data_IF_570528897817
#
_entry.id   IF_570528897817
#
_cell.length_a   1.000
_cell.length_b   1.000
_cell.length_c   1.000
_cell.angle_alpha   90.00
_cell.angle_beta   90.00
_cell.angle_gamma   90.00
#
_symmetry.space_group_name_H-M   'P 1'
#
loop_
_entity.id
_entity.type
_entity.pdbx_description
1 polymer ?
#
# COMPACT_ATOMS: atom_id res chain seq x y z
N UNK A 1 -48.13 4.64 -41.40
CA UNK A 1 -46.93 5.76 -41.62
C UNK A 1 -46.44 6.00 -40.19
N UNK A 2 -44.82 6.37 -40.49
CA UNK A 2 -43.74 6.51 -39.83
C UNK A 2 -43.09 5.09 -39.43
N UNK A 3 -42.09 4.31 -40.31
CA UNK A 3 -40.87 3.51 -39.79
C UNK A 3 -39.85 4.45 -39.31
N UNK A 4 -38.88 3.79 -38.03
CA UNK A 4 -37.76 4.38 -37.83
C UNK A 4 -37.02 3.38 -37.71
N UNK A 5 -35.25 2.82 -37.98
CA UNK A 5 -34.64 1.82 -38.62
C UNK A 5 -34.01 1.58 -37.47
N UNK A 6 -33.59 0.29 -37.49
CA UNK A 6 -32.29 -0.41 -36.70
C UNK A 6 -31.15 -0.49 -37.29
N UNK A 7 -30.25 0.05 -36.38
CA UNK A 7 -28.82 0.48 -36.69
C UNK A 7 -28.13 -0.26 -36.03
N UNK A 8 -27.14 -1.39 -36.57
CA UNK A 8 -26.56 -2.12 -36.16
C UNK A 8 -25.25 -1.75 -35.87
N UNK A 9 -24.66 -1.12 -34.35
CA UNK A 9 -23.21 -0.60 -34.35
C UNK A 9 -22.61 -1.82 -34.47
N UNK A 10 -21.91 -2.03 -35.32
CA UNK A 10 -21.03 -2.84 -35.44
C UNK A 10 -19.60 -2.37 -34.23
N UNK A 11 -19.47 -3.24 -33.40
CA UNK A 11 -18.29 -2.95 -32.07
C UNK A 11 -16.87 -2.82 -32.58
N UNK A 12 -16.27 -2.13 -33.73
CA UNK A 12 -15.17 -2.36 -34.17
C UNK A 12 -13.91 -2.30 -32.76
N UNK A 13 -13.46 -3.60 -32.60
CA UNK A 13 -12.49 -3.81 -32.00
C UNK A 13 -10.79 -3.45 -32.69
N UNK A 14 -10.45 -1.92 -32.01
CA UNK A 14 -9.25 -1.31 -32.58
C UNK A 14 -8.38 -1.89 -31.37
N UNK A 15 -7.53 -2.57 -32.26
CA UNK A 15 -6.26 -3.09 -31.80
C UNK A 15 -5.47 -2.27 -31.92
N UNK A 16 -5.06 -1.48 -30.97
CA UNK A 16 -3.95 -0.12 -31.20
C UNK A 16 -2.20 -0.40 -31.07
N UNK A 17 -1.53 -0.87 -32.22
CA UNK A 17 0.17 -1.23 -32.51
C UNK A 17 0.82 -0.61 -32.07
N UNK A 18 1.98 -0.32 -31.64
CA UNK A 18 2.85 -0.04 -30.80
C UNK A 18 3.82 1.15 -31.84
N UNK A 19 2.87 1.15 -32.90
CA UNK A 19 4.06 2.23 -33.91
C UNK A 19 4.03 3.94 -33.80
N UNK A 20 3.23 4.29 -32.81
CA UNK A 20 2.86 6.16 -32.94
C UNK A 20 3.99 5.86 -31.39
N UNK A 21 4.16 5.32 -30.57
CA UNK A 21 4.74 5.75 -29.69
C UNK A 21 6.63 6.02 -30.10
N UNK A 22 7.44 5.40 -30.91
CA UNK A 22 8.43 5.12 -31.09
C UNK A 22 8.99 6.50 -31.79
N UNK A 23 8.55 7.18 -32.28
CA UNK A 23 8.52 8.51 -32.99
C UNK A 23 9.29 9.61 -32.82
N UNK A 24 9.45 10.22 -31.37
CA UNK A 24 9.87 11.28 -30.92
C UNK A 24 11.09 11.17 -30.02
N UNK A 25 11.79 10.74 -29.78
CA UNK A 25 13.26 10.72 -29.39
C UNK A 25 14.31 10.63 -30.80
N UNK A 26 14.98 11.62 -30.83
CA UNK A 26 16.34 11.95 -31.47
C UNK A 26 17.38 11.00 -30.64
N UNK A 27 18.21 10.68 -32.11
CA UNK A 27 19.38 9.39 -31.93
C UNK A 27 20.44 9.62 -31.25
N UNK A 28 21.33 8.27 -30.82
CA UNK A 28 22.00 8.16 -30.21
C UNK A 28 23.64 8.56 -30.08
N UNK A 29 24.66 8.80 -29.50
CA UNK A 29 26.43 9.25 -29.35
C UNK A 29 26.54 8.02 -28.82
N UNK A 30 26.83 6.89 -29.58
CA UNK A 30 27.87 5.87 -29.26
C UNK A 30 29.00 6.43 -28.19
N UNK A 31 28.87 5.77 -27.37
CA UNK A 31 30.22 5.96 -25.97
C UNK A 31 30.30 4.39 -25.21
N UNK A 32 30.75 3.60 -26.36
CA UNK A 32 31.87 2.71 -25.26
C UNK A 32 31.88 2.32 -23.90
N UNK A 33 31.48 1.73 -23.36
CA UNK A 33 31.78 1.88 -22.01
C UNK A 33 31.77 0.64 -21.40
N UNK A 34 33.72 0.56 -21.47
CA UNK A 34 33.73 -0.95 -20.67
C UNK A 34 33.63 -1.29 -19.27
N UNK A 35 32.81 -2.38 -19.03
CA UNK A 35 32.93 -3.06 -18.09
C UNK A 35 34.14 -3.15 -16.96
N UNK A 36 34.20 -2.20 -16.04
CA UNK A 36 35.62 -2.43 -15.51
C UNK A 36 34.66 -3.19 -13.70
N UNK A 37 35.32 -4.43 -13.23
CA UNK A 37 34.76 -4.67 -12.52
C UNK A 37 35.27 -4.48 -10.96
N UNK A 38 34.62 -3.59 -10.33
CA UNK A 38 35.20 -2.68 -9.19
C UNK A 38 34.19 -3.36 -8.09
N UNK A 39 34.78 -3.91 -7.02
CA UNK A 39 34.74 -3.93 -5.79
C UNK A 39 33.60 -3.15 -4.90
N UNK A 40 32.93 -3.43 -4.03
CA UNK A 40 32.19 -3.02 -3.00
C UNK A 40 32.01 -1.44 -2.66
N UNK A 41 30.93 -0.81 -3.13
CA UNK A 41 30.46 0.32 -2.83
C UNK A 41 30.69 0.68 -1.51
N UNK A 42 31.03 1.98 -0.20
CA UNK A 42 30.69 2.22 0.73
C UNK A 42 29.45 2.24 1.39
N UNK A 43 29.08 2.01 2.36
CA UNK A 43 28.04 2.12 3.52
C UNK A 43 27.43 3.59 3.24
N UNK A 44 26.64 3.48 2.19
CA UNK A 44 25.74 4.67 2.93
C UNK A 44 24.53 5.41 3.85
N UNK A 45 25.27 6.13 4.96
CA UNK A 45 24.61 7.15 6.13
C UNK A 45 23.54 7.07 5.54
N UNK A 46 22.53 6.35 6.20
CA UNK A 46 21.01 6.46 6.10
C UNK A 46 20.53 8.20 6.75
N UNK A 47 20.04 9.51 5.87
CA UNK A 47 19.32 10.35 6.00
C UNK A 47 18.44 10.11 6.78
N UNK A 48 17.69 10.58 7.82
CA UNK A 48 16.28 10.48 8.55
C UNK A 48 15.82 11.64 8.22
N UNK A 49 14.47 11.77 7.92
CA UNK A 49 14.00 12.95 7.93
C UNK A 49 14.04 13.35 9.39
N UNK A 50 14.38 14.66 9.56
CA UNK A 50 14.03 15.41 11.16
C UNK A 50 12.32 15.27 10.81
N UNK A 51 11.61 15.13 12.29
CA UNK A 51 10.35 14.72 12.37
C UNK A 51 9.87 16.23 12.46
N UNK A 52 8.69 17.09 11.60
CA UNK A 52 8.38 18.11 11.31
C UNK A 52 7.12 18.14 12.52
N UNK A 53 6.93 17.04 13.10
CA UNK A 53 5.95 16.80 14.35
C UNK A 53 5.64 17.95 14.77
N UNK A 54 6.83 18.43 15.73
CA UNK A 54 7.19 19.61 16.86
C UNK A 54 6.88 20.73 16.13
N UNK A 55 6.91 20.99 14.47
CA UNK A 55 6.27 22.55 14.20
C UNK A 55 5.43 22.51 13.92
N UNK A 56 4.27 21.77 14.33
CA UNK A 56 3.29 21.88 14.53
C UNK A 56 3.13 21.87 16.33
N UNK A 57 3.76 22.83 16.75
CA UNK A 57 3.15 22.71 18.25
C UNK A 57 2.01 22.90 18.76
N UNK A 58 1.49 21.96 19.79
CA UNK A 58 0.36 22.15 20.89
C UNK A 58 -0.10 23.33 21.09
N UNK A 59 -0.73 24.26 20.11
CA UNK A 59 -1.44 25.48 20.32
C UNK A 59 -3.21 25.06 20.74
N UNK A 60 -3.05 24.04 20.53
CA UNK A 60 -4.54 23.45 21.13
C UNK A 60 -4.86 22.10 21.68
N UNK A 61 -4.98 22.24 23.14
CA UNK A 61 -5.53 21.00 24.34
C UNK A 61 -6.16 20.05 23.90
N UNK A 62 -6.86 20.15 22.78
CA UNK A 62 -7.70 19.63 21.63
C UNK A 62 -6.68 18.61 21.18
N UNK A 63 -5.91 18.95 20.55
CA UNK A 63 -5.03 18.00 19.55
C UNK A 63 -4.48 17.07 20.40
N UNK A 64 -4.17 17.12 21.72
CA UNK A 64 -3.59 16.07 22.67
C UNK A 64 -4.91 15.05 22.77
N UNK A 65 -5.43 15.41 23.11
CA UNK A 65 -6.77 14.57 23.53
C UNK A 65 -6.79 13.46 22.49
N UNK A 66 -6.85 14.53 21.40
CA UNK A 66 -7.66 13.88 19.68
C UNK A 66 -6.39 12.43 19.26
N UNK A 67 -5.09 12.89 20.00
CA UNK A 67 -3.61 11.69 19.18
C UNK A 67 -3.90 10.61 20.43
N UNK A 68 -4.59 10.95 21.50
CA UNK A 68 -4.84 9.35 22.71
C UNK A 68 -6.05 8.73 22.29
N UNK A 69 -7.02 9.44 21.72
CA UNK A 69 -8.26 9.21 21.61
C UNK A 69 -8.15 8.28 20.12
N UNK A 70 -7.37 8.58 18.70
CA UNK A 70 -6.86 8.42 17.58
C UNK A 70 -7.30 6.30 17.84
N UNK A 71 -6.24 6.40 18.39
CA UNK A 71 -6.29 4.26 18.65
C UNK A 71 -7.67 3.70 18.72
N UNK A 72 -8.28 4.14 19.99
CA UNK A 72 -9.10 4.26 20.25
C UNK A 72 -10.80 3.96 19.03
N UNK A 73 -10.85 5.31 18.26
CA UNK A 73 -11.48 5.64 17.50
C UNK A 73 -11.38 5.01 16.40
N UNK A 74 -9.85 4.21 15.82
CA UNK A 74 -9.38 3.95 14.81
C UNK A 74 -9.98 2.10 15.05
N UNK A 75 -9.52 1.50 16.33
CA UNK A 75 -9.01 0.15 16.55
C UNK A 75 -10.18 -0.20 16.70
N UNK A 76 -10.98 -0.25 18.20
CA UNK A 76 -11.93 -0.24 18.73
C UNK A 76 -13.16 0.20 18.57
N UNK A 77 -13.26 1.35 18.15
CA UNK A 77 -14.62 1.70 18.07
C UNK A 77 -15.65 0.96 16.90
N UNK A 78 -14.64 0.40 16.11
CA UNK A 78 -15.37 -0.63 14.63
C UNK A 78 -16.12 -1.93 15.57
N UNK A 79 -14.94 -2.82 16.91
CA UNK A 79 -15.63 -3.44 17.10
C UNK A 79 -16.48 -3.17 17.76
N UNK A 80 -17.02 -2.31 19.19
CA UNK A 80 -18.25 -1.96 19.55
C UNK A 80 -19.12 -1.98 19.25
N UNK A 81 -18.97 -1.10 17.85
CA UNK A 81 -20.41 -0.94 16.89
C UNK A 81 -20.88 -1.94 16.65
N UNK A 82 -19.77 -2.86 15.83
CA UNK A 82 -19.99 -4.25 15.44
C UNK A 82 -20.94 -4.91 16.38
N UNK A 83 -20.08 -5.14 17.76
CA UNK A 83 -20.85 -5.99 18.99
C UNK A 83 -22.08 -5.56 19.22
N UNK A 84 -22.13 -3.58 19.14
CA UNK A 84 -23.55 -2.99 19.81
C UNK A 84 -24.82 -3.77 19.09
N UNK A 85 -24.17 -3.53 17.89
CA UNK A 85 -25.79 -3.94 16.37
C UNK A 85 -25.53 -5.04 16.35
N UNK A 86 -24.77 -6.20 16.57
CA UNK A 86 -24.83 -7.65 16.94
C UNK A 86 -26.08 -7.91 18.17
N UNK A 87 -25.75 -6.85 19.23
CA UNK A 87 -26.77 -6.66 20.26
C UNK A 87 -28.07 -6.91 19.91
N UNK A 88 -28.53 -5.74 19.02
CA UNK A 88 -30.03 -5.29 18.11
C UNK A 88 -30.38 -6.25 17.66
N UNK A 89 -29.13 -7.38 17.58
CA UNK A 89 -30.20 -8.37 16.66
C UNK A 89 -31.36 -9.55 17.52
N UNK A 90 -31.01 -9.21 18.80
CA UNK A 90 -32.03 -9.57 20.01
C UNK A 90 -33.24 -9.16 20.39
N UNK A 91 -33.12 -7.70 20.05
CA UNK A 91 -34.29 -6.81 20.28
C UNK A 91 -35.11 -6.40 19.66
N UNK A 92 -34.18 -6.01 18.18
CA UNK A 92 -35.18 -6.13 16.91
C UNK A 92 -36.43 -6.89 16.18
N UNK A 93 -37.36 -6.90 15.32
CA UNK A 93 -37.61 -7.39 14.84
C UNK A 93 -36.89 -8.23 13.80
N UNK A 94 -36.59 -9.30 13.98
CA UNK A 94 -35.84 -10.09 12.55
C UNK A 94 -35.60 -9.84 11.54
N UNK A 95 -36.91 -9.08 10.75
CA UNK A 95 -37.31 -8.76 9.45
C UNK A 95 -36.36 -7.33 9.26
N UNK A 96 -37.05 -6.57 10.15
CA UNK A 96 -35.92 -5.11 10.35
C UNK A 96 -34.41 -5.38 10.32
N UNK A 97 -33.85 -6.52 11.23
CA UNK A 97 -32.69 -6.38 11.51
C UNK A 97 -31.74 -6.90 10.12
N UNK A 98 -32.45 -8.02 9.49
CA UNK A 98 -31.94 -8.60 8.42
C UNK A 98 -31.75 -7.88 7.28
N UNK A 99 -33.42 -6.74 7.44
CA UNK A 99 -33.45 -5.77 5.97
C UNK A 99 -32.11 -4.51 6.37
N UNK A 100 -31.71 -4.16 7.42
CA UNK A 100 -30.80 -3.23 7.92
C UNK A 100 -29.33 -3.52 7.88
N UNK A 101 -28.84 -5.53 7.85
CA UNK A 101 -27.82 -5.85 7.26
C UNK A 101 -27.59 -5.54 5.87
N UNK A 102 -28.98 -6.43 5.33
CA UNK A 102 -28.23 -6.27 4.01
C UNK A 102 -28.62 -4.77 2.89
N UNK A 103 -29.26 -3.53 3.27
CA UNK A 103 -28.93 -2.38 3.10
C UNK A 103 -27.27 -2.10 3.14
N UNK A 104 -26.64 -2.34 4.43
CA UNK A 104 -25.47 -1.89 4.74
C UNK A 104 -24.45 -2.25 4.20
N UNK A 105 -24.60 -3.43 3.92
CA UNK A 105 -23.23 -4.48 3.15
C UNK A 105 -23.79 -4.82 2.23
N UNK A 106 -24.69 -4.39 1.34
CA UNK A 106 -24.84 -4.23 -0.03
C UNK A 106 -24.38 -2.80 -0.44
N UNK A 107 -24.66 -1.98 0.08
CA UNK A 107 -24.63 -0.35 -0.07
C UNK A 107 -22.92 0.04 -0.91
N UNK A 108 -22.12 -0.58 -0.03
CA UNK A 108 -20.73 -0.32 -0.52
C UNK A 108 -20.20 -1.17 -1.48
N UNK A 109 -20.54 -1.96 -1.43
CA UNK A 109 -20.67 -3.29 -2.88
C UNK A 109 -21.17 -2.56 -4.44
N UNK A 110 -22.45 -1.99 -4.19
CA UNK A 110 -23.08 -1.55 -5.39
C UNK A 110 -22.51 0.10 -5.55
N UNK A 111 -22.30 0.98 -4.65
CA UNK A 111 -21.75 2.03 -4.76
C UNK A 111 -19.83 1.84 -5.84
N UNK A 112 -19.20 0.85 -4.93
CA UNK A 112 -17.62 0.54 -5.72
C UNK A 112 -17.98 0.13 -7.28
N UNK A 113 -18.72 -0.74 -7.36
CA UNK A 113 -19.69 -1.33 -8.36
C UNK A 113 -19.79 0.00 -9.36
N UNK A 114 -20.59 0.54 -9.05
CA UNK A 114 -21.14 1.60 -9.85
C UNK A 114 -19.56 3.07 -10.17
N UNK A 115 -18.77 2.90 -9.19
CA UNK A 115 -18.02 4.06 -9.29
C UNK A 115 -16.95 3.08 -10.33
N UNK A 116 -16.43 1.80 -10.26
CA UNK A 116 -15.64 0.92 -11.58
C UNK A 116 -16.44 1.08 -12.90
N UNK A 117 -17.98 1.26 -13.04
CA UNK A 117 -18.46 1.75 -14.47
C UNK A 117 -18.18 2.73 -14.52
N UNK A 118 -17.77 3.91 -13.54
CA UNK A 118 -17.98 5.03 -14.29
C UNK A 118 -18.86 6.12 -14.09
N UNK A 119 -19.90 5.61 -13.39
CA UNK A 119 -21.63 6.22 -13.23
C UNK A 119 -21.40 7.03 -11.88
N UNK A 120 -20.65 6.51 -10.68
CA UNK A 120 -20.33 7.26 -9.46
C UNK A 120 -19.55 7.50 -9.28
N UNK A 121 -18.80 8.92 -8.88
CA UNK A 121 -17.58 9.14 -7.62
C UNK A 121 -18.14 9.00 -6.84
N UNK A 122 -16.94 7.72 -6.19
CA UNK A 122 -17.06 8.06 -4.47
C UNK A 122 -15.96 8.09 -4.28
N UNK A 123 -16.18 9.38 -4.37
CA UNK A 123 -15.41 10.70 -3.40
C UNK A 123 -16.18 12.02 -2.77
N UNK A 124 -15.68 12.37 -1.53
CA UNK A 124 -16.01 13.55 -0.94
C UNK A 124 -15.34 14.59 -0.51
N UNK A 125 -15.49 15.52 -1.24
CA UNK A 125 -14.24 16.90 -1.25
C UNK A 125 -13.84 17.03 0.47
N UNK A 126 -14.95 17.24 1.01
CA UNK A 126 -14.96 17.53 2.69
C UNK A 126 -14.10 16.60 3.52
N UNK A 127 -14.88 15.55 3.11
CA UNK A 127 -13.90 14.54 3.81
C UNK A 127 -12.45 13.91 3.58
N UNK A 128 -12.36 14.16 2.11
CA UNK A 128 -10.53 14.10 1.49
C UNK A 128 -9.61 15.46 2.16
N UNK A 129 -10.13 16.90 2.41
CA UNK A 129 -9.58 17.95 2.66
C UNK A 129 -9.47 17.75 4.69
N UNK A 130 -10.28 16.43 5.37
CA UNK A 130 -9.72 16.19 6.14
C UNK A 130 -8.58 15.19 6.71
N UNK A 131 -8.61 14.22 5.47
CA UNK A 131 -7.44 12.87 5.78
C UNK A 131 -6.29 13.52 6.35
N UNK A 132 -5.57 14.24 6.49
CA UNK A 132 -4.47 15.26 6.66
C UNK A 132 -4.42 15.19 8.06
N UNK A 133 -5.58 15.80 8.58
CA UNK A 133 -5.58 16.23 9.89
C UNK A 133 -6.20 14.70 11.09
N UNK A 134 -6.74 13.78 10.43
CA UNK A 134 -7.80 12.49 10.93
C UNK A 134 -5.81 11.51 10.80
N UNK A 135 -5.42 12.28 10.09
CA UNK A 135 -4.45 10.93 9.86
C UNK A 135 -2.63 11.05 10.32
N UNK A 136 -3.08 12.39 10.68
CA UNK A 136 -1.59 12.74 10.99
C UNK A 136 -1.68 12.45 12.99
N UNK A 137 -2.51 11.95 13.57
CA UNK A 137 -2.75 11.52 14.22
C UNK A 137 -2.47 9.78 14.41
N UNK A 138 -2.02 9.11 13.49
CA UNK A 138 -1.59 7.73 12.65
C UNK A 138 0.05 7.93 13.24
N UNK A 139 0.26 8.93 12.55
CA UNK A 139 1.70 9.41 12.69
C UNK A 139 2.44 9.78 14.06
N UNK A 140 1.67 10.38 14.84
CA UNK A 140 1.66 10.70 16.07
C UNK A 140 2.01 9.49 17.13
N UNK A 141 1.17 8.47 17.09
CA UNK A 141 0.17 7.70 17.70
C UNK A 141 1.87 6.50 17.26
N UNK A 142 2.38 6.55 16.35
CA UNK A 142 3.51 5.29 16.09
C UNK A 142 4.71 6.39 15.74
N UNK A 143 6.10 6.35 15.95
CA UNK A 143 7.32 6.74 15.96
C UNK A 143 7.20 6.64 14.38
N UNK A 144 6.61 7.12 13.04
CA UNK A 144 7.02 6.46 12.54
C UNK A 144 8.06 7.85 11.36
N UNK A 145 9.38 7.18 11.54
CA UNK A 145 10.63 7.29 10.75
C UNK A 145 10.90 7.24 9.23
N UNK A 146 10.89 7.84 8.16
CA UNK A 146 11.18 7.74 7.02
C UNK A 146 12.68 7.75 6.75
N UNK A 147 13.05 7.01 6.11
CA UNK A 147 15.07 7.49 5.56
C UNK A 147 15.38 6.97 4.32
N UNK A 148 16.10 7.81 3.68
CA UNK A 148 16.53 7.43 2.24
C UNK A 148 17.71 6.71 2.52
N UNK A 149 18.19 5.64 1.38
CA UNK A 149 19.15 5.25 1.10
C UNK A 149 19.80 5.53 0.04
N UNK A 150 18.74 6.53 -0.89
CA UNK A 150 19.72 6.69 -2.10
C UNK A 150 18.83 8.21 -2.50
N UNK A 151 18.93 9.16 -3.63
CA UNK A 151 18.61 9.95 -3.64
C UNK A 151 17.07 9.66 -4.93
N UNK A 152 16.34 10.51 -5.04
CA UNK A 152 14.96 9.78 -5.96
C UNK A 152 14.91 11.56 -7.06
N UNK A 153 15.09 11.42 -8.29
CA UNK A 153 15.31 12.24 -8.98
C UNK A 153 13.51 12.48 -9.48
N UNK A 154 12.63 13.92 -9.23
CA UNK A 154 11.45 14.01 -9.21
C UNK A 154 11.08 14.12 -10.80
N UNK A 155 11.98 13.97 -11.70
CA UNK A 155 11.37 13.78 -13.06
C UNK A 155 10.62 12.64 -13.53
N UNK A 156 11.19 11.76 -12.83
CA UNK A 156 11.11 10.20 -13.07
C UNK A 156 9.18 9.70 -12.14
N UNK A 157 9.08 8.98 -12.96
CA UNK A 157 7.96 8.35 -12.09
C UNK A 157 8.80 6.97 -11.01
N UNK A 158 7.85 6.55 -10.03
CA UNK A 158 8.11 5.62 -9.11
C UNK A 158 6.67 4.77 -9.07
N UNK A 159 7.30 3.80 -8.26
CA UNK A 159 6.28 2.66 -7.99
C UNK A 159 7.14 2.22 -6.79
N UNK A 160 6.98 2.00 -5.57
CA UNK A 160 7.18 2.00 -4.18
C UNK A 160 6.42 0.90 -3.72
N UNK A 161 7.28 0.01 -3.98
CA UNK A 161 6.52 -1.67 -3.25
C UNK A 161 7.36 -2.08 -2.10
N UNK A 162 6.42 -1.86 -0.85
CA UNK A 162 6.02 -1.82 0.87
C UNK A 162 6.20 -2.81 0.97
N UNK A 163 6.91 -3.23 2.67
CA UNK A 163 7.28 -4.37 3.08
C UNK A 163 7.93 -4.33 4.55
N UNK A 164 7.29 -5.16 5.15
CA UNK A 164 6.16 -6.42 5.53
C UNK A 164 5.00 -5.03 5.58
N UNK A 165 3.74 -6.31 4.74
CA UNK A 165 2.98 -5.56 4.54
C UNK A 165 2.06 -5.41 6.48
N UNK A 166 2.52 -6.21 7.24
CA UNK A 166 2.29 -6.12 8.74
C UNK A 166 0.62 -6.75 8.83
N UNK A 167 0.00 -6.52 9.98
CA UNK A 167 -1.29 -6.74 10.30
C UNK A 167 -1.90 -5.50 9.42
N UNK A 168 -1.45 -4.14 9.73
CA UNK A 168 -1.72 -2.75 8.78
C UNK A 168 -0.30 -2.41 8.11
N UNK A 169 -0.52 -1.87 7.16
CA UNK A 169 0.49 -1.17 6.65
C UNK A 169 0.55 0.03 6.85
N UNK A 170 1.26 0.27 8.33
CA UNK A 170 1.28 1.52 8.84
C UNK A 170 2.25 2.49 8.77
N UNK A 171 3.71 2.00 8.27
CA UNK A 171 4.92 2.96 7.67
C UNK A 171 4.48 3.19 6.04
N UNK A 172 3.57 2.73 5.52
CA UNK A 172 2.70 3.13 4.30
C UNK A 172 2.59 4.72 4.41
N UNK A 173 1.85 4.92 5.72
CA UNK A 173 1.55 6.92 5.94
C UNK A 173 3.05 7.39 6.27
N UNK A 174 3.87 7.14 6.09
CA UNK A 174 5.00 8.33 5.83
C UNK A 174 5.03 9.00 4.55
N UNK A 175 4.39 8.12 3.62
CA UNK A 175 4.49 8.89 2.18
C UNK A 175 3.13 9.68 1.52
N UNK A 176 2.31 9.24 2.84
CA UNK A 176 1.16 9.83 2.54
C UNK A 176 0.53 11.04 3.22
N UNK A 177 1.26 11.22 4.62
CA UNK A 177 1.05 12.12 5.27
C UNK A 177 3.06 13.13 5.49
N UNK A 178 2.69 13.64 4.37
CA UNK A 178 4.54 14.10 3.81
C UNK A 178 4.63 14.80 4.97
N UNK A 179 3.76 16.19 4.85
CA UNK A 179 4.25 16.73 5.49
C UNK A 179 4.39 16.63 7.31
N UNK A 180 3.76 15.74 7.96
CA UNK A 180 3.95 14.99 9.09
C UNK A 180 4.98 14.68 9.22
N UNK A 181 5.54 12.86 8.57
CA UNK A 181 6.30 12.31 8.44
C UNK A 181 7.80 12.97 8.08
N UNK A 182 7.61 14.41 7.63
CA UNK A 182 9.04 14.70 7.34
C UNK A 182 9.51 14.10 5.53
N UNK A 183 8.83 13.72 5.16
CA UNK A 183 9.02 12.66 3.86
C UNK A 183 9.35 13.72 2.69
N UNK A 184 8.70 15.22 2.43
CA UNK A 184 8.96 16.35 1.79
C UNK A 184 10.20 16.92 2.15
N UNK A 185 10.94 16.89 2.98
CA UNK A 185 12.12 17.07 3.56
C UNK A 185 13.53 16.18 2.97
N UNK A 186 12.97 14.94 2.60
CA UNK A 186 13.97 13.92 2.18
C UNK A 186 13.68 13.96 0.88
N UNK A 187 12.42 13.85 -0.08
CA UNK A 187 12.54 14.00 -0.91
C UNK A 187 11.63 14.83 -1.67
N UNK A 188 12.31 16.31 -1.51
CA UNK A 188 11.23 17.37 -2.13
C UNK A 188 10.90 17.19 -3.37
N UNK A 189 9.76 18.07 -3.87
CA UNK A 189 9.27 18.02 -5.19
C UNK A 189 8.77 16.82 -5.95
N UNK A 190 8.13 15.92 -5.15
CA UNK A 190 7.99 14.47 -5.43
C UNK A 190 6.74 14.57 -5.82
N UNK A 191 6.31 13.91 -7.03
CA UNK A 191 4.85 13.79 -7.33
C UNK A 191 4.05 12.74 -6.50
N UNK A 192 2.81 13.36 -6.57
CA UNK A 192 1.89 12.29 -5.27
C UNK A 192 1.54 11.11 -5.46
N UNK A 193 1.90 10.70 -4.27
CA UNK A 193 1.88 9.06 -3.99
C UNK A 193 0.66 8.70 -4.00
N UNK A 194 0.07 7.74 -4.89
CA UNK A 194 -1.81 7.40 -4.26
C UNK A 194 -1.29 6.07 -3.56
N UNK A 195 -2.55 5.58 -2.80
CA UNK A 195 -2.36 4.17 -2.30
C UNK A 195 -3.27 3.00 -3.13
N UNK A 196 -3.05 2.15 -3.05
CA UNK A 196 -3.63 0.93 -3.39
C UNK A 196 -3.59 -0.49 -2.82
N UNK A 197 -5.75 -0.52 -2.35
CA UNK A 197 -5.86 -1.75 -1.00
C UNK A 197 -6.50 -2.49 -2.48
N UNK A 198 -6.68 -3.59 -1.73
CA UNK A 198 -7.65 -4.26 -2.05
C UNK A 198 -9.01 -4.28 -1.98
N UNK A 199 -9.83 -4.49 -3.31
CA UNK A 199 -11.35 -4.09 -3.74
C UNK A 199 -11.87 -4.57 -2.59
N UNK A 200 -11.61 -5.69 -1.65
CA UNK A 200 -12.57 -6.44 -0.46
C UNK A 200 -12.27 -5.44 0.60
N UNK A 201 -11.04 -4.51 0.91
CA UNK A 201 -11.05 -3.38 1.87
C UNK A 201 -12.14 -2.37 1.18
N UNK A 202 -12.04 -1.70 0.33
CA UNK A 202 -13.29 -0.95 -0.08
C UNK A 202 -14.97 -1.25 -0.22
N UNK A 203 -14.69 -2.61 -0.21
CA UNK A 203 -16.00 -3.27 -0.28
C UNK A 203 -16.70 -2.88 1.24
N UNK A 204 -15.88 -2.36 2.37
CA UNK A 204 -16.39 -3.21 3.51
C UNK A 204 -17.18 -1.55 4.20
N UNK A 205 -18.12 -1.64 4.85
CA UNK A 205 -19.07 -0.42 4.87
C UNK A 205 -18.37 0.22 5.57
N UNK A 206 -18.65 1.87 5.48
CA UNK A 206 -17.59 2.84 6.03
C UNK A 206 -17.07 3.03 5.75
N UNK A 207 -15.55 2.06 6.11
CA UNK A 207 -14.48 2.27 6.19
C UNK A 207 -13.83 2.06 4.39
N UNK A 208 -14.48 1.48 3.51
CA UNK A 208 -14.20 2.32 2.18
C UNK A 208 -14.67 3.19 1.78
N UNK A 209 -15.68 3.67 1.84
CA UNK A 209 -16.06 4.76 1.83
C UNK A 209 -15.17 6.10 2.24
N UNK A 210 -14.51 6.00 3.67
CA UNK A 210 -13.68 6.45 4.01
C UNK A 210 -12.24 6.69 3.42
N UNK A 211 -12.17 5.63 3.27
CA UNK A 211 -10.22 5.40 2.50
C UNK A 211 -10.51 6.05 1.04
N UNK A 212 -11.82 5.41 0.50
CA UNK A 212 -12.16 6.07 -1.35
C UNK A 212 -12.04 7.39 -1.27
N UNK A 213 -12.56 8.24 -0.30
CA UNK A 213 -12.48 9.81 -0.21
C UNK A 213 -10.75 10.14 0.41
N UNK A 214 -10.58 9.58 1.07
CA UNK A 214 -9.22 10.08 1.28
C UNK A 214 -8.22 9.72 -0.19
N UNK A 215 -8.93 8.63 -1.12
CA UNK A 215 -8.00 9.21 -2.56
C UNK A 215 -7.53 7.31 -2.75
N UNK A 216 -7.55 6.31 -1.66
CA UNK A 216 -7.34 4.89 -2.16
C UNK A 216 -7.99 4.18 -2.97
N UNK A 217 -7.69 3.59 -3.84
CA UNK A 217 -8.29 3.22 -4.97
C UNK A 217 -7.81 1.05 -5.06
N UNK A 218 -8.50 0.75 -5.69
CA UNK A 218 -8.30 -0.54 -5.85
C UNK A 218 -7.67 -1.31 -6.67
N UNK A 219 -6.24 -2.05 -6.36
CA UNK A 219 -5.04 -2.61 -6.63
C UNK A 219 -4.96 -3.06 -7.90
N UNK A 220 -5.80 -2.49 -8.98
CA UNK A 220 -6.10 -3.22 -10.12
C UNK A 220 -5.13 -2.69 -10.77
N UNK A 221 -4.52 -3.86 -12.00
CA UNK A 221 -3.83 -3.24 -13.17
C UNK A 221 -4.22 -1.91 -13.89
N UNK A 222 -5.13 -1.89 -14.60
CA UNK A 222 -6.02 -0.84 -15.17
C UNK A 222 -5.92 0.35 -13.95
N UNK A 223 -6.44 0.59 -12.66
CA UNK A 223 -5.98 1.82 -12.03
C UNK A 223 -4.64 1.85 -11.74
N UNK A 224 -3.91 1.39 -11.46
CA UNK A 224 -2.00 1.68 -11.46
C UNK A 224 -2.07 2.11 -12.63
N UNK A 225 -1.85 1.73 -13.66
CA UNK A 225 -1.70 2.66 -15.14
C UNK A 225 -2.54 3.90 -15.59
N UNK A 226 -3.76 3.82 -15.10
CA UNK A 226 -4.55 5.51 -14.98
C UNK A 226 -3.84 6.13 -13.93
N UNK A 227 -2.98 5.50 -12.79
CA UNK A 227 -2.91 6.62 -11.52
C UNK A 227 -1.06 6.93 -12.82
N UNK A 228 -0.49 6.50 -13.08
CA UNK A 228 0.91 6.84 -14.09
C UNK A 228 0.60 7.33 -15.27
N UNK A 229 -1.00 7.02 -16.07
CA UNK A 229 -1.02 8.55 -16.86
C UNK A 229 -1.21 9.69 -16.80
N UNK A 230 -1.52 9.66 -15.06
CA UNK A 230 -1.94 11.39 -14.31
C UNK A 230 -0.67 12.09 -14.02
N UNK A 231 0.63 11.42 -14.32
CA UNK A 231 1.79 11.71 -13.43
C UNK A 231 2.01 11.47 -12.34
N UNK A 232 1.40 10.28 -11.85
CA UNK A 232 1.63 10.43 -10.07
C UNK A 232 2.37 8.76 -10.00
N UNK A 233 2.75 9.27 -8.38
CA UNK A 233 3.51 8.14 -8.06
C UNK A 233 2.87 6.92 -7.33
N UNK A 234 3.13 5.68 -7.60
CA UNK A 234 1.57 4.57 -6.45
C UNK A 234 3.11 4.30 -5.47
N UNK A 235 1.88 4.10 -4.65
CA UNK A 235 2.66 2.98 -3.55
C UNK A 235 2.13 1.64 -3.40
N UNK A 236 2.48 0.60 -3.37
CA UNK A 236 1.62 -0.63 -3.55
C UNK A 236 2.80 -1.73 -2.41
N UNK A 237 1.89 -2.96 -1.86
CA UNK A 237 1.89 -4.12 -1.05
C UNK A 237 2.27 -5.03 -1.37
N UNK A 238 3.42 -5.87 -2.20
CA UNK A 238 3.35 -6.68 -3.31
C UNK A 238 2.48 -8.01 -2.59
N UNK A 239 3.00 -8.25 -1.43
CA UNK A 239 2.93 -9.13 -0.16
C UNK A 239 1.33 -9.31 0.27
N UNK A 240 0.56 -8.79 0.40
CA UNK A 240 -0.78 -8.73 0.57
C UNK A 240 -0.86 -9.28 1.47
N UNK A 241 -2.41 -9.81 1.79
CA UNK A 241 -3.11 -10.52 2.67
C UNK A 241 -1.76 -12.06 3.27
N UNK A 242 -1.43 -12.11 1.73
CA UNK A 242 -0.64 -13.80 2.07
C UNK A 242 0.23 -13.62 2.98
N UNK A 243 1.44 -12.52 2.86
CA UNK A 243 1.94 -12.02 4.02
C UNK A 243 1.84 -11.78 4.91
N UNK A 244 0.89 -11.06 5.71
CA UNK A 244 0.30 -11.34 6.47
C UNK A 244 0.12 -12.13 7.09
N UNK A 245 -0.64 -13.35 6.56
CA UNK A 245 -0.66 -14.87 7.35
C UNK A 245 0.22 -15.15 7.60
N UNK A 246 1.21 -15.89 6.11
CA UNK A 246 2.74 -16.63 6.42
C UNK A 246 3.64 -15.71 7.82
N UNK A 247 3.36 -14.72 8.04
CA UNK A 247 4.39 -14.06 9.25
C UNK A 247 4.01 -14.79 10.54
N UNK A 248 3.19 -15.69 10.65
CA UNK A 248 2.59 -16.47 12.14
C UNK A 248 3.20 -17.54 11.90
N UNK A 249 3.87 -17.95 10.65
CA UNK A 249 5.21 -19.08 10.33
C UNK A 249 6.32 -18.61 10.26
N UNK A 250 6.30 -17.61 10.57
CA UNK A 250 8.31 -17.16 10.56
C UNK A 250 8.36 -17.70 12.04
N UNK A 251 9.84 -18.34 12.07
CA UNK A 251 10.61 -18.28 13.32
C UNK A 251 10.71 -17.25 14.15
N UNK A 252 11.19 -17.15 15.45
CA UNK A 252 11.29 -15.57 16.14
C UNK A 252 12.63 -14.99 15.27
N UNK A 253 13.78 -15.83 14.64
CA UNK A 253 14.64 -14.90 13.79
C UNK A 253 14.29 -14.74 12.32
N UNK A 254 12.79 -14.36 11.56
CA UNK A 254 12.85 -14.43 10.84
C UNK A 254 11.78 -13.70 10.41
N UNK A 255 12.19 -12.59 8.88
CA UNK A 255 11.29 -11.93 8.31
C UNK A 255 10.56 -12.52 7.06
N UNK A 256 9.53 -12.71 6.79
CA UNK A 256 8.78 -13.02 6.15
C UNK A 256 8.16 -12.27 5.30
N UNK A 257 8.54 -12.16 3.42
CA UNK A 257 8.03 -11.44 2.36
C UNK A 257 7.73 -12.71 1.50
N UNK A 258 6.09 -12.59 0.97
CA UNK A 258 6.01 -13.38 -0.28
C UNK A 258 6.10 -12.47 -1.03
N UNK A 259 7.19 -12.63 -2.35
CA UNK A 259 7.30 -12.12 -3.40
C UNK A 259 7.32 -12.95 -4.94
N UNK A 260 7.63 -14.32 -4.22
CA UNK A 260 7.81 -15.35 -5.47
C UNK A 260 6.82 -15.49 -6.39
N UNK A 261 6.26 -15.46 -7.47
CA UNK A 261 5.52 -15.46 -8.50
C UNK A 261 4.44 -13.86 -7.95
N UNK A 262 5.17 -13.11 -7.18
CA UNK A 262 4.26 -11.72 -7.23
C UNK A 262 4.44 -10.78 -8.66
N UNK A 263 4.47 -11.73 -9.63
CA UNK A 263 4.74 -10.80 -11.30
C UNK A 263 4.04 -9.31 -11.70
N UNK A 264 2.88 -9.51 -10.79
CA UNK A 264 1.76 -8.29 -11.73
C UNK A 264 2.55 -6.83 -11.51
N UNK A 265 3.08 -6.80 -10.38
CA UNK A 265 3.55 -5.27 -10.24
C UNK A 265 4.40 -5.08 -10.55
N UNK A 266 5.37 -5.82 -11.07
CA UNK A 266 6.47 -5.93 -12.08
C UNK A 266 5.58 -5.47 -13.60
N UNK A 267 5.15 -6.35 -13.83
CA UNK A 267 4.76 -6.40 -15.15
C UNK A 267 4.04 -4.58 -15.47
N UNK A 268 3.05 -4.27 -14.31
CA UNK A 268 2.76 -2.96 -14.20
C UNK A 268 3.87 -1.96 -14.33
N UNK A 269 4.79 -2.01 -13.38
CA UNK A 269 5.94 -1.33 -13.80
C UNK A 269 6.51 -1.00 -15.19
N UNK A 270 7.30 -2.19 -15.58
CA UNK A 270 7.45 -1.91 -16.83
C UNK A 270 6.73 -1.99 -18.08
N UNK A 271 5.52 -1.80 -18.25
CA UNK A 271 4.45 -1.19 -18.92
C UNK A 271 4.08 -0.34 -18.77
N UNK A 272 4.64 1.02 -17.58
CA UNK A 272 4.74 2.29 -17.46
C UNK A 272 5.95 3.00 -17.12
N UNK A 273 6.57 2.31 -17.31
CA UNK A 273 8.33 2.87 -17.48
C UNK A 273 8.65 3.13 -16.29
N UNK A 274 8.03 3.31 -15.36
CA UNK A 274 7.81 3.52 -13.67
C UNK A 274 9.33 2.70 -13.11
N UNK A 275 9.86 3.21 -12.28
CA UNK A 275 10.90 3.42 -11.39
C UNK A 275 10.69 2.50 -10.62
N UNK A 276 10.86 1.20 -10.06
CA UNK A 276 10.51 0.21 -8.89
C UNK A 276 11.50 0.71 -7.60
N UNK A 277 10.96 1.12 -6.28
CA UNK A 277 11.87 1.30 -5.11
C UNK A 277 11.39 0.25 -4.33
N UNK A 278 12.37 -0.57 -3.56
CA UNK A 278 11.80 -1.09 -2.56
C UNK A 278 11.78 -0.24 -1.16
N UNK A 279 10.74 -0.60 -0.57
CA UNK A 279 10.81 0.11 0.97
C UNK A 279 10.54 -1.06 1.76
N UNK A 280 11.31 -1.09 2.59
CA UNK A 280 11.24 -1.91 3.95
C UNK A 280 11.29 -1.22 5.30
N UNK A 281 9.84 -1.47 6.48
CA UNK A 281 9.65 -0.50 7.25
C UNK A 281 9.55 -1.59 8.89
N UNK A 282 10.99 -1.34 9.28
CA UNK A 282 11.53 -2.27 10.45
C UNK A 282 10.19 -1.64 11.66
N UNK A 283 9.91 -2.40 12.25
CA UNK A 283 8.91 -2.30 12.84
C UNK A 283 7.52 -2.58 12.98
N UNK A 284 7.20 -2.70 11.90
CA UNK A 284 5.44 -3.34 11.11
C UNK A 284 5.52 -4.20 12.08
N UNK A 285 5.75 -5.51 11.82
CA UNK A 285 5.23 -6.47 12.35
C UNK A 285 5.05 -6.73 13.99
N UNK A 286 5.63 -6.10 14.13
CA UNK A 286 5.49 -5.59 16.04
C UNK A 286 4.36 -4.80 16.47
N UNK A 287 3.68 -4.43 15.99
CA UNK A 287 2.35 -4.07 15.93
C UNK A 287 1.02 -4.37 15.99
N UNK A 288 1.31 -5.56 16.20
CA UNK A 288 0.21 -6.72 16.76
C UNK A 288 1.16 -7.78 17.41
N UNK A 289 0.65 -8.44 18.24
CA UNK A 289 1.01 -10.07 18.39
C UNK A 289 -0.42 -10.79 17.88
N UNK A 290 0.26 -11.67 16.99
CA UNK A 290 -0.49 -12.56 15.87
C UNK A 290 -0.93 -13.78 17.01
N UNK A 291 -2.14 -14.17 17.15
CA UNK A 291 -2.31 -15.54 18.10
C UNK A 291 -2.50 -16.91 17.45
N UNK A 292 -2.16 -17.57 17.76
CA UNK A 292 -1.94 -19.07 17.35
C UNK A 292 -2.88 -19.72 17.47
N UNK A 293 -4.29 -19.65 16.77
CA UNK A 293 -5.51 -20.07 17.17
C UNK A 293 -6.63 -20.62 15.90
N UNK A 294 -6.25 -22.06 15.73
CA UNK A 294 -6.96 -22.44 13.99
C UNK A 294 -6.74 -22.06 13.19
N UNK A 295 -5.36 -22.50 13.02
CA UNK A 295 -4.57 -21.48 11.88
C UNK A 295 -4.61 -22.28 10.72
N UNK A 296 -4.68 -23.68 10.75
CA UNK A 296 -4.57 -24.31 9.24
C UNK A 296 -6.37 -23.91 8.87
N UNK A 297 -7.22 -23.44 9.68
CA UNK A 297 -9.23 -23.79 9.27
C UNK A 297 -8.95 -22.41 8.41
N UNK A 298 -8.19 -21.18 9.53
CA UNK A 298 -8.41 -20.10 9.54
C UNK A 298 -7.40 -19.18 7.98
N UNK A 299 -6.57 -20.23 7.77
CA UNK A 299 -6.23 -19.79 6.50
C UNK A 299 -6.46 -20.31 5.52
N UNK A 300 -7.52 -21.60 5.38
CA UNK A 300 -8.51 -22.21 4.24
C UNK A 300 -9.69 -20.78 3.98
N UNK A 301 -10.40 -20.82 5.18
CA UNK A 301 -11.33 -19.55 5.05
C UNK A 301 -11.05 -18.56 4.51
N UNK A 302 -9.95 -18.14 4.86
CA UNK A 302 -9.21 -16.61 4.41
C UNK A 302 -8.87 -16.70 3.11
N UNK A 303 -8.51 -17.64 2.62
CA UNK A 303 -7.97 -18.05 1.17
C UNK A 303 -9.27 -18.20 0.59
N UNK A 304 -10.19 -18.63 0.91
CA UNK A 304 -12.00 -19.21 -0.07
C UNK A 304 -12.63 -17.67 0.56
N UNK A 305 -12.55 -16.87 1.61
CA UNK A 305 -12.78 -15.74 1.17
C UNK A 305 -12.87 -14.32 1.00
N UNK A 306 -11.23 -14.53 0.72
CA UNK A 306 -10.34 -13.44 0.40
C UNK A 306 -10.09 -12.52 1.36
N UNK A 307 -10.73 -12.31 2.52
CA UNK A 307 -10.74 -11.62 3.99
C UNK A 307 -9.44 -11.78 4.15
N UNK A 308 -8.97 -11.46 5.50
CA UNK A 308 -8.06 -11.86 6.50
C UNK A 308 -8.43 -12.71 7.89
N UNK A 309 -8.55 -13.50 8.66
CA UNK A 309 -8.98 -14.26 9.78
C UNK A 309 -8.41 -14.05 10.45
N UNK A 310 -7.08 -14.19 10.33
CA UNK A 310 -6.25 -14.41 11.80
C UNK A 310 -6.34 -13.79 12.96
N UNK A 311 -6.48 -13.99 13.78
CA UNK A 311 -6.36 -13.32 15.10
C UNK A 311 -5.47 -12.52 15.77
N UNK A 312 -5.49 -11.48 16.05
CA UNK A 312 -4.43 -10.61 16.82
C UNK A 312 -4.85 -9.61 17.76
N UNK A 313 -3.87 -9.59 18.69
CA UNK A 313 -3.74 -9.02 20.10
C UNK A 313 -2.72 -7.91 19.85
N UNK A 314 -3.24 -6.33 20.45
CA UNK A 314 -2.63 -5.59 20.51
C UNK A 314 -2.91 -5.07 22.00
N UNK A 315 -2.52 -3.93 22.46
CA UNK A 315 -2.10 -3.21 23.77
C UNK A 315 -3.83 -3.70 24.74
N UNK A 316 -3.55 -3.95 25.79
CA UNK A 316 -4.56 -4.54 27.08
C UNK A 316 -5.73 -5.91 26.60
N UNK A 317 -4.38 -6.81 25.50
CA UNK A 317 -5.48 -8.03 24.65
C UNK A 317 -6.38 -7.16 24.00
N UNK A 318 -6.48 -6.11 23.25
CA UNK A 318 -7.78 -5.15 22.27
C UNK A 318 -6.97 -5.05 21.07
N UNK A 319 -7.68 -4.63 20.20
CA UNK A 319 -7.34 -4.84 18.68
C UNK A 319 -6.43 -3.52 18.45
N UNK A 320 -6.07 -2.67 19.35
CA UNK A 320 -5.19 -1.05 19.80
C UNK A 320 -3.85 -1.93 19.57
N UNK A 321 -3.33 -0.85 18.46
CA UNK A 321 -1.64 -1.82 18.49
C UNK A 321 -0.77 -1.02 19.14
N UNK A 322 -0.09 -2.10 19.19
CA UNK A 322 1.42 -1.53 20.41
C UNK A 322 2.36 -0.24 19.68
N UNK A 323 2.35 0.43 20.50
CA UNK A 323 3.41 1.34 20.64
C UNK A 323 4.86 1.26 20.30
N UNK A 324 5.05 0.96 18.91
CA UNK A 324 6.65 0.83 18.21
C UNK A 324 7.02 1.67 17.40
N UNK A 325 8.20 1.74 17.60
CA UNK A 325 9.05 2.80 16.33
C UNK A 325 8.56 1.82 15.08
N UNK A 326 8.45 2.70 13.71
CA UNK A 326 8.55 2.32 12.89
C UNK A 326 9.16 2.77 12.05
N UNK A 327 10.38 1.92 11.38
CA UNK A 327 11.69 3.14 10.43
C UNK A 327 11.49 2.70 8.84
N UNK A 328 11.21 3.48 8.76
CA UNK A 328 10.70 3.54 6.89
C UNK A 328 12.10 3.24 5.91
N UNK A 329 12.47 2.36 5.18
CA UNK A 329 13.88 2.55 4.81
C UNK A 329 12.97 2.44 3.17
N UNK A 330 13.67 3.79 2.67
CA UNK A 330 13.43 3.84 0.93
C UNK A 330 14.96 3.55 0.45
N UNK A 331 14.86 2.54 -0.68
CA UNK A 331 16.04 2.29 -1.28
C UNK A 331 16.21 2.50 -2.49
N UNK A 332 17.04 2.20 -3.15
CA UNK A 332 17.66 2.49 -4.37
C UNK A 332 16.66 2.34 -5.62
N UNK A 333 16.26 3.34 -6.49
CA UNK A 333 15.37 3.03 -7.36
C UNK A 333 15.96 2.35 -8.45
N UNK A 334 15.01 0.92 -8.56
CA UNK A 334 15.63 0.08 -9.89
C UNK A 334 14.81 0.87 -11.21
N UNK A 335 15.31 1.12 -12.39
CA UNK A 335 15.31 1.91 -13.44
C UNK A 335 14.19 0.35 -14.32
N UNK A 336 13.49 0.37 -15.13
CA UNK A 336 13.36 -0.63 -15.97
C UNK A 336 14.14 -1.05 -16.96
N UNK A 337 14.53 -2.16 -17.11
CA UNK A 337 15.67 -2.58 -18.15
C UNK A 337 15.03 -2.35 -19.83
N UNK A 338 16.05 -1.98 -20.65
CA UNK A 338 15.53 -2.24 -22.29
C UNK A 338 15.23 -3.88 -22.50
N UNK A 339 13.92 -3.40 -23.22
CA UNK A 339 13.53 -4.97 -23.87
C UNK A 339 12.70 -4.57 -25.05
N UNK A 340 12.73 -5.59 -26.21
CA UNK A 340 11.67 -5.51 -27.38
C UNK A 340 10.29 -5.05 -26.91
N UNK A 341 10.14 -6.81 -26.46
CA UNK A 341 9.12 -7.07 -26.08
C UNK A 341 8.92 -7.38 -24.37
N UNK A 342 7.50 -7.42 -23.95
CA UNK A 342 7.62 -7.98 -22.56
C UNK A 342 7.55 -9.47 -22.26
N UNK A 343 8.16 -9.89 -22.38
CA UNK A 343 8.37 -11.23 -22.28
C UNK A 343 8.30 -11.80 -20.48
N UNK A 344 8.05 -13.03 -20.29
CA UNK A 344 7.88 -13.46 -18.72
C UNK A 344 9.48 -13.97 -17.85
N UNK A 345 10.50 -13.74 -19.02
CA UNK A 345 11.65 -13.85 -18.67
C UNK A 345 12.06 -12.66 -18.51
N UNK A 346 12.08 -11.75 -18.75
CA UNK A 346 12.42 -9.86 -18.67
C UNK A 346 11.93 -10.14 -17.20
N UNK A 347 10.35 -9.83 -17.00
CA UNK A 347 9.61 -9.88 -16.05
C UNK A 347 9.98 -10.52 -14.79
N UNK A 348 10.39 -11.82 -14.99
CA UNK A 348 11.16 -12.68 -13.70
C UNK A 348 12.57 -12.36 -13.23
N UNK A 349 13.07 -12.00 -14.49
CA UNK A 349 14.54 -11.21 -13.98
C UNK A 349 14.76 -9.99 -13.77
N UNK A 350 13.40 -9.02 -13.42
CA UNK A 350 13.33 -7.86 -13.19
C UNK A 350 13.05 -8.10 -11.71
N UNK A 351 12.31 -8.82 -11.50
CA UNK A 351 11.69 -9.46 -10.15
C UNK A 351 12.74 -9.70 -9.51
N UNK A 352 13.69 -10.60 -9.71
CA UNK A 352 14.73 -11.13 -9.24
C UNK A 352 16.03 -10.36 -8.74
N UNK A 353 16.06 -8.83 -9.50
CA UNK A 353 16.83 -8.07 -9.13
C UNK A 353 16.04 -6.59 -8.15
N UNK A 354 14.49 -6.45 -8.39
CA UNK A 354 13.94 -6.34 -7.07
C UNK A 354 14.36 -7.02 -5.95
N UNK A 355 14.13 -8.58 -6.00
CA UNK A 355 14.00 -9.15 -4.83
C UNK A 355 15.70 -9.10 -4.17
N UNK A 356 16.54 -9.04 -4.90
CA UNK A 356 17.85 -8.93 -4.24
C UNK A 356 18.26 -7.86 -3.77
N UNK A 357 17.77 -6.60 -4.43
CA UNK A 357 17.85 -5.15 -3.98
C UNK A 357 17.43 -5.19 -2.80
N UNK A 358 15.62 -5.46 -2.65
CA UNK A 358 14.81 -6.10 -1.26
C UNK A 358 15.98 -6.67 -0.13
N UNK A 359 16.20 -7.63 -0.52
CA UNK A 359 17.44 -8.19 0.78
C UNK A 359 18.48 -7.09 1.20
N UNK A 360 18.97 -7.24 0.13
CA UNK A 360 20.34 -6.16 0.44
C UNK A 360 19.47 -4.91 1.34
N UNK A 361 18.56 -4.19 0.94
CA UNK A 361 18.40 -3.46 1.76
C UNK A 361 18.46 -3.65 3.12
N UNK A 362 17.53 -4.29 3.71
CA UNK A 362 17.08 -5.25 4.49
C UNK A 362 18.39 -5.55 5.70
N UNK A 363 19.83 -6.37 4.90
CA UNK A 363 20.42 -6.92 5.31
C UNK A 363 21.66 -5.76 5.95
N UNK A 364 21.91 -4.58 5.08
CA UNK A 364 22.18 -3.34 4.97
C UNK A 364 21.76 -2.28 6.32
N UNK A 365 21.08 -2.56 6.93
CA UNK A 365 20.05 -1.51 7.72
C UNK A 365 19.19 -2.65 9.02
N UNK A 366 19.19 -4.08 9.10
CA UNK A 366 18.78 -4.97 10.33
C UNK A 366 19.60 -4.36 11.01
N UNK A 367 20.81 -4.55 11.36
CA UNK A 367 21.51 -4.13 12.78
C UNK A 367 21.00 -2.97 13.06
N UNK A 368 21.03 -2.03 12.50
CA UNK A 368 20.84 -0.21 12.85
C UNK A 368 18.92 0.04 13.85
N UNK A 369 18.18 -0.95 13.32
CA UNK A 369 17.05 -1.22 13.94
C UNK A 369 16.69 -2.28 15.04
N UNK A 370 17.21 -3.24 15.32
CA UNK A 370 17.53 -4.21 16.39
C UNK A 370 16.93 -5.70 15.69
N UNK A 371 17.12 -5.81 14.75
CA UNK A 371 16.80 -7.38 13.32
C UNK A 371 18.67 -7.45 13.15
N UNK A 372 19.38 -7.46 14.16
CA UNK A 372 20.77 -7.75 13.47
C UNK A 372 20.61 -9.24 13.33
N UNK A 373 19.92 -10.21 14.42
CA UNK A 373 19.90 -11.53 14.34
C UNK A 373 18.98 -12.57 13.56
N UNK A 374 17.98 -11.23 12.61
CA UNK A 374 16.88 -11.30 11.51
C UNK A 374 17.23 -11.92 10.52
N UNK A 375 17.23 -12.48 9.58
CA UNK A 375 16.83 -13.35 8.22
C UNK A 375 15.59 -13.03 7.52
N UNK A 376 16.04 -12.03 6.62
CA UNK A 376 14.60 -11.98 5.63
C UNK A 376 14.36 -13.02 4.54
N UNK A 377 13.23 -13.50 4.84
CA UNK A 377 12.90 -14.86 4.24
C UNK A 377 11.77 -14.40 3.10
N UNK A 378 12.38 -14.84 2.02
CA UNK A 378 11.57 -14.41 0.41
C UNK A 378 10.81 -15.38 -0.10
N UNK A 379 9.26 -15.59 0.31
CA UNK A 379 9.35 -16.81 -0.47
C UNK A 379 7.48 -17.09 -1.38
#
# INVERSE_FOLDING_TARGET
SFSFPFAHAQHTQHAFSRSQWVKQQSKPRCAAVMVENTSAQPKQDLVSAQHTADRFSLSKPIDAILSKLFPIICFQTPVHTFLAWFALSYVMPRTYYWSSLAVFFSYPHINLKLAELGILKREWPAMKGLAPYFLRHCVRYFPLTPFKSAELDPEKRYMFAYHPHGVYCFGMYTMIFREVSGWDSLFPRMRPVHPFVASSLLSLPLLGDILSWWGYKSATRANIVKNFKRDRNSIIIPGGIAEMMMQVKAKNNEEVVILKKRYGFIKVALLTGAHIVPVYGFGENETFKRVHFMQETLTWLSRKLRVTLQPFLGRYGTFMPYKVPINVVYGKPIPPPSFDELTDDVVAQHLETYTSALKELFDTYKHKFGYGEKELKIM
#
